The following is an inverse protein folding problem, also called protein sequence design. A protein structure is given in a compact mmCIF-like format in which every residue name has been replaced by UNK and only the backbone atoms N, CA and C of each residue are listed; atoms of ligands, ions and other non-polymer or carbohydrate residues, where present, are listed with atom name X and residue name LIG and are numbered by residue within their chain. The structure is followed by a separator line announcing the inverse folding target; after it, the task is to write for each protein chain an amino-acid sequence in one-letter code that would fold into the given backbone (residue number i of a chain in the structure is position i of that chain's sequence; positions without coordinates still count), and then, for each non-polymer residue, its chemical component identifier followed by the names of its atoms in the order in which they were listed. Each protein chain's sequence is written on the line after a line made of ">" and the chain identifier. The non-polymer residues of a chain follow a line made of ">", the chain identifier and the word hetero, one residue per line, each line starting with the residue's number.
data_IF_331660773858
#
_entry.id   IF_331660773858
#
_cell.length_a   1.000
_cell.length_b   1.000
_cell.length_c   1.000
_cell.angle_alpha   90.00
_cell.angle_beta   90.00
_cell.angle_gamma   90.00
#
_symmetry.space_group_name_H-M   'P 1'
#
loop_
_entity.id
_entity.type
_entity.pdbx_description
1 polymer ?
#
# COMPACT_ATOMS: atom_id res chain seq x y z
N UNK A 1 -37.35 2.64 0.47
CA UNK A 1 -37.40 2.85 -1.00
C UNK A 1 -36.03 3.50 -0.53
N UNK A 2 -34.99 2.51 -0.07
CA UNK A 2 -33.83 3.46 0.36
C UNK A 2 -33.04 3.83 -1.14
N UNK A 3 -32.62 5.42 -1.28
CA UNK A 3 -32.08 6.28 -2.07
C UNK A 3 -30.93 5.83 -0.96
N UNK A 4 -29.97 4.77 -1.85
CA UNK A 4 -28.58 4.61 -1.54
C UNK A 4 -27.83 6.16 -2.38
N UNK A 5 -27.34 7.24 -1.78
CA UNK A 5 -26.71 8.24 -2.13
C UNK A 5 -25.03 7.88 -2.43
N UNK A 6 -24.97 7.07 -3.31
CA UNK A 6 -23.09 6.80 -4.10
C UNK A 6 -22.62 7.68 -4.39
N UNK A 7 -21.93 8.88 -3.17
CA UNK A 7 -21.00 10.04 -3.41
C UNK A 7 -20.15 9.29 -3.97
N UNK A 8 -20.16 9.19 -5.64
CA UNK A 8 -18.79 8.89 -6.65
C UNK A 8 -18.26 10.21 -6.38
N UNK A 9 -17.09 10.17 -5.22
CA UNK A 9 -15.79 11.15 -5.42
C UNK A 9 -15.33 10.73 -6.57
N UNK A 10 -15.03 11.32 -7.63
CA UNK A 10 -14.52 11.65 -8.80
C UNK A 10 -12.83 11.61 -8.52
N UNK A 11 -11.99 10.67 -8.56
CA UNK A 11 -10.71 10.87 -8.68
C UNK A 11 -10.04 11.55 -9.92
N UNK A 12 -9.23 12.79 -9.28
CA UNK A 12 -8.93 13.30 -10.85
C UNK A 12 -7.11 14.01 -10.34
N UNK A 13 -6.29 14.51 -10.94
CA UNK A 13 -5.36 14.94 -10.33
C UNK A 13 -5.33 15.95 -9.66
N UNK A 14 -5.99 16.81 -8.84
CA UNK A 14 -6.15 17.77 -7.81
C UNK A 14 -6.17 16.85 -7.00
N UNK A 15 -6.94 16.06 -6.66
CA UNK A 15 -8.02 15.22 -5.40
C UNK A 15 -6.51 13.48 -5.24
N UNK A 16 -5.90 13.57 -6.13
CA UNK A 16 -5.60 12.29 -5.84
C UNK A 16 -4.65 11.86 -4.58
N UNK A 17 -3.51 12.98 -4.61
CA UNK A 17 -2.50 13.17 -3.53
C UNK A 17 -3.23 12.53 -2.04
N UNK A 18 -4.11 14.08 -2.15
CA UNK A 18 -5.28 13.63 -0.83
C UNK A 18 -5.86 12.74 -0.50
N UNK A 19 -6.76 12.11 -1.01
CA UNK A 19 -7.11 11.11 -0.89
C UNK A 19 -5.77 9.94 -0.68
N UNK A 20 -5.23 9.17 -1.47
CA UNK A 20 -3.82 8.71 -1.19
C UNK A 20 -3.70 8.37 0.22
N UNK A 21 -3.40 10.23 0.51
CA UNK A 21 -2.49 10.18 1.87
C UNK A 21 -3.76 9.55 2.89
N UNK A 22 -4.74 10.34 2.66
CA UNK A 22 -5.95 9.41 3.99
C UNK A 22 -5.61 8.18 4.06
N UNK A 23 -6.24 7.41 3.10
CA UNK A 23 -5.96 5.80 3.11
C UNK A 23 -4.82 5.35 3.02
N UNK A 24 -3.77 5.51 3.18
CA UNK A 24 -2.65 5.30 3.84
C UNK A 24 -2.45 6.01 5.31
N UNK A 25 -3.03 6.72 5.56
CA UNK A 25 -2.61 7.08 7.03
C UNK A 25 -4.07 6.23 7.61
N UNK A 26 -5.19 5.79 7.59
CA UNK A 26 -5.73 4.56 7.76
C UNK A 26 -5.36 3.55 8.09
N UNK A 27 -4.00 2.98 6.53
CA UNK A 27 -3.12 1.39 7.35
C UNK A 27 -2.21 2.10 8.26
N UNK A 28 -2.03 3.25 8.06
CA UNK A 28 -0.66 3.45 9.41
C UNK A 28 -1.10 3.24 10.60
N UNK A 29 -2.10 3.86 11.04
CA UNK A 29 -2.94 4.58 12.21
C UNK A 29 -2.84 3.19 13.25
N UNK A 30 -2.40 3.24 14.45
CA UNK A 30 -2.86 2.46 15.25
C UNK A 30 -4.10 2.12 15.74
N UNK A 31 -5.25 2.76 15.03
CA UNK A 31 -6.32 2.49 15.35
C UNK A 31 -7.01 1.93 14.06
N UNK A 32 -5.47 1.16 13.25
CA UNK A 32 -6.33 0.32 11.93
C UNK A 32 -6.73 -1.35 13.03
N UNK A 33 -6.17 -0.85 14.11
CA UNK A 33 -6.12 -2.35 15.08
C UNK A 33 -7.67 -2.34 16.16
N UNK A 34 -7.77 -0.86 16.01
CA UNK A 34 -9.10 -0.57 17.18
C UNK A 34 -10.27 -0.42 16.52
N UNK A 35 -10.53 0.08 14.82
CA UNK A 35 -11.34 0.66 14.39
C UNK A 35 -12.37 -0.24 14.19
N UNK A 36 -12.50 -1.57 15.43
CA UNK A 36 -13.99 -2.22 15.44
C UNK A 36 -14.90 -1.12 16.08
N UNK A 37 -15.85 -1.34 15.11
CA UNK A 37 -17.19 -0.29 15.37
C UNK A 37 -17.46 0.01 17.03
N UNK A 38 -17.32 0.53 17.89
CA UNK A 38 -17.72 0.99 19.33
C UNK A 38 -18.81 0.25 19.99
N UNK A 39 -19.80 -0.48 18.68
CA UNK A 39 -21.19 -0.64 18.95
C UNK A 39 -20.72 -2.31 19.46
N UNK A 40 -19.82 -2.69 19.23
CA UNK A 40 -19.27 -3.96 19.20
C UNK A 40 -18.93 -4.42 21.23
N UNK A 41 -18.46 -3.34 21.57
CA UNK A 41 -17.87 -3.11 22.95
C UNK A 41 -19.37 -3.37 24.02
N UNK A 42 -20.51 -2.44 23.71
CA UNK A 42 -20.74 -2.78 24.29
C UNK A 42 -22.44 -3.91 24.42
N UNK A 43 -21.65 -4.52 23.51
CA UNK A 43 -22.22 -6.29 23.54
C UNK A 43 -21.30 -7.45 24.38
N UNK A 44 -20.66 -6.89 24.77
CA UNK A 44 -19.47 -8.06 24.92
C UNK A 44 -19.57 -7.90 27.11
N UNK A 45 -20.11 -7.08 27.15
CA UNK A 45 -20.19 -6.80 29.08
C UNK A 45 -21.50 -7.89 29.43
N UNK A 46 -22.20 -8.18 28.93
CA UNK A 46 -23.77 -9.65 29.10
C UNK A 46 -23.71 -11.01 28.99
N UNK A 47 -22.37 -11.08 28.83
CA UNK A 47 -22.02 -12.78 27.96
C UNK A 47 -20.98 -13.38 28.94
N UNK A 48 -21.27 -13.72 30.13
CA UNK A 48 -19.89 -14.29 30.87
C UNK A 48 -20.43 -16.01 30.56
N UNK A 49 -19.60 -16.63 29.30
CA UNK A 49 -19.70 -18.25 29.10
C UNK A 49 -18.26 -18.36 28.48
N UNK A 50 -17.57 -19.38 29.08
CA UNK A 50 -15.99 -19.82 28.59
C UNK A 50 -15.95 -20.67 27.45
N UNK A 51 -15.86 -20.06 26.10
CA UNK A 51 -15.48 -21.03 25.24
C UNK A 51 -14.99 -20.19 23.94
N UNK A 52 -13.40 -20.20 24.16
CA UNK A 52 -12.71 -19.35 23.24
C UNK A 52 -13.03 -19.59 21.41
N UNK A 53 -13.93 -19.00 20.93
CA UNK A 53 -13.88 -18.92 19.30
C UNK A 53 -14.06 -17.50 18.76
N UNK A 54 -14.24 -16.32 19.72
CA UNK A 54 -13.92 -14.55 19.01
C UNK A 54 -13.15 -14.37 18.75
N UNK A 55 -11.60 -14.21 18.75
CA UNK A 55 -10.74 -13.93 18.46
C UNK A 55 -10.37 -13.48 16.88
N UNK A 56 -10.60 -15.23 16.05
CA UNK A 56 -9.99 -14.95 14.61
C UNK A 56 -11.27 -14.51 13.94
N UNK A 57 -12.58 -13.95 14.30
CA UNK A 57 -13.12 -13.25 12.90
C UNK A 57 -12.97 -12.08 13.05
N UNK A 58 -12.71 -11.38 14.14
CA UNK A 58 -12.34 -9.89 14.28
C UNK A 58 -10.79 -9.55 13.32
N UNK A 59 -10.02 -10.10 13.55
CA UNK A 59 -8.97 -10.18 12.71
C UNK A 59 -8.89 -10.31 11.34
N UNK A 60 -9.36 -11.54 10.87
CA UNK A 60 -10.02 -12.07 9.75
C UNK A 60 -11.01 -10.78 8.73
N UNK A 61 -11.55 -9.75 9.70
CA UNK A 61 -12.42 -8.51 9.03
C UNK A 61 -11.20 -7.30 8.84
N UNK A 62 -10.21 -7.73 9.66
CA UNK A 62 -9.31 -6.31 9.99
C UNK A 62 -8.20 -6.73 8.89
N UNK A 63 -7.97 -8.49 8.67
CA UNK A 63 -6.91 -7.88 7.35
C UNK A 63 -7.72 -7.56 6.11
N UNK A 64 -9.24 -8.17 5.95
CA UNK A 64 -9.76 -7.78 4.76
C UNK A 64 -10.30 -6.36 4.64
N UNK A 65 -10.00 -5.55 5.58
CA UNK A 65 -10.07 -4.34 5.17
C UNK A 65 -8.77 -3.14 5.11
N UNK A 66 -7.80 -4.08 5.93
CA UNK A 66 -6.47 -3.42 5.16
C UNK A 66 -6.00 -4.11 3.40
N UNK A 67 -6.64 -4.99 3.34
CA UNK A 67 -6.58 -5.66 1.68
C UNK A 67 -7.07 -4.52 0.95
N UNK A 68 -8.71 -4.26 1.34
CA UNK A 68 -9.42 -3.67 0.63
C UNK A 68 -9.00 -1.87 0.16
N UNK A 69 -8.20 -1.39 1.47
CA UNK A 69 -7.69 -0.11 1.18
C UNK A 69 -6.30 -0.27 0.30
N UNK A 70 -5.50 -1.02 0.89
CA UNK A 70 -4.61 -1.29 0.02
C UNK A 70 -4.61 -1.17 -1.78
N UNK A 71 -5.64 -2.04 -2.09
CA UNK A 71 -6.29 -2.55 -3.21
C UNK A 71 -6.26 -1.13 -3.69
N UNK A 72 -7.18 -0.36 -3.25
CA UNK A 72 -7.88 0.45 -3.60
C UNK A 72 -6.76 1.73 -4.20
N UNK A 73 -6.06 2.21 -3.45
CA UNK A 73 -4.72 2.70 -3.23
C UNK A 73 -3.91 2.65 -4.58
N UNK A 74 -3.91 1.36 -5.03
CA UNK A 74 -2.93 0.77 -5.89
C UNK A 74 -3.82 1.38 -7.21
N UNK A 75 -5.47 0.62 -7.04
CA UNK A 75 -6.69 1.00 -8.69
C UNK A 75 -6.50 2.60 -8.16
N UNK A 76 -6.68 3.35 -7.96
CA UNK A 76 -7.06 5.01 -8.02
C UNK A 76 -5.91 5.49 -8.93
N UNK A 77 -4.80 5.27 -8.39
CA UNK A 77 -3.23 5.28 -8.60
C UNK A 77 -2.87 5.11 -10.33
N UNK A 78 -2.94 3.31 -10.09
CA UNK A 78 -2.52 3.03 -11.68
C UNK A 78 -3.80 3.40 -13.00
N UNK A 79 -5.04 4.01 -12.76
CA UNK A 79 -5.92 3.96 -13.33
C UNK A 79 -5.64 4.58 -14.78
N UNK A 80 -6.23 4.65 -15.81
CA UNK A 80 -5.90 4.42 -17.07
C UNK A 80 -4.50 4.95 -17.41
N UNK A 81 -3.49 3.76 -17.03
CA UNK A 81 -2.02 4.15 -16.93
C UNK A 81 -1.46 5.36 -16.43
N UNK A 82 -2.08 5.53 -15.27
CA UNK A 82 -1.00 6.26 -14.38
C UNK A 82 -1.45 8.09 -14.38
N UNK A 83 -2.90 8.25 -15.20
CA UNK A 83 -3.59 9.61 -15.75
C UNK A 83 -3.20 10.46 -14.74
N UNK A 84 -4.07 10.17 -14.05
CA UNK A 84 -4.19 11.34 -12.96
C UNK A 84 -2.39 11.32 -11.96
N UNK A 85 -1.60 10.55 -12.14
CA UNK A 85 -0.46 10.74 -11.22
C UNK A 85 0.55 11.84 -12.31
N UNK A 86 0.74 13.10 -11.32
CA UNK A 86 1.62 14.11 -11.83
C UNK A 86 3.06 14.32 -11.47
N UNK A 87 3.27 13.19 -10.59
CA UNK A 87 4.51 13.84 -9.67
C UNK A 87 4.68 11.74 -9.46
N UNK A 88 5.51 10.99 -10.17
CA UNK A 88 5.98 9.91 -10.31
C UNK A 88 6.87 9.39 -8.97
N UNK A 89 7.50 10.71 -8.81
CA UNK A 89 8.40 10.03 -7.48
C UNK A 89 7.71 10.39 -6.41
N UNK A 90 7.02 11.14 -6.07
CA UNK A 90 5.50 10.96 -5.08
C UNK A 90 5.35 9.67 -4.69
N UNK A 91 4.54 8.99 -6.10
CA UNK A 91 3.72 7.68 -6.15
C UNK A 91 4.57 6.41 -5.80
N UNK A 92 6.38 6.56 -6.42
CA UNK A 92 7.33 5.69 -6.07
C UNK A 92 7.55 5.13 -4.86
N UNK A 93 7.17 6.90 -3.65
CA UNK A 93 7.59 6.87 -2.39
C UNK A 93 5.95 6.04 -1.43
N UNK A 94 4.76 6.41 -2.35
CA UNK A 94 3.73 5.49 -1.91
C UNK A 94 4.24 3.90 -1.95
N UNK A 95 4.21 3.40 -3.07
CA UNK A 95 4.25 1.99 -3.10
C UNK A 95 5.10 1.67 -2.28
N UNK A 96 6.26 2.78 -1.92
CA UNK A 96 7.22 2.21 -0.90
C UNK A 96 6.44 1.91 0.43
N UNK A 97 6.06 3.25 1.14
CA UNK A 97 5.47 3.26 2.22
C UNK A 97 4.05 1.99 2.34
N UNK A 98 3.47 1.81 1.07
CA UNK A 98 2.25 0.95 1.38
C UNK A 98 2.97 -0.76 1.49
N UNK A 99 4.35 -0.96 0.78
CA UNK A 99 4.71 -2.36 1.21
C UNK A 99 4.96 -2.31 3.03
N UNK A 100 5.25 -1.54 3.39
CA UNK A 100 5.82 -1.10 4.79
C UNK A 100 4.49 -1.30 5.70
N UNK A 101 3.24 -0.84 5.39
CA UNK A 101 2.55 -0.68 6.77
C UNK A 101 1.02 -1.80 5.95
N UNK A 102 1.33 -2.11 4.99
CA UNK A 102 0.11 -2.81 4.67
C UNK A 102 -0.33 -3.84 5.15
N UNK A 103 0.30 -4.92 5.39
CA UNK A 103 0.90 -6.21 6.79
C UNK A 103 -0.68 -6.75 5.73
N UNK A 104 -0.57 -6.83 4.65
CA UNK A 104 -1.60 -8.14 4.08
C UNK A 104 -0.91 -8.02 1.88
N UNK A 105 -0.53 -9.05 1.65
CA UNK A 105 -0.48 -9.27 0.66
C UNK A 105 -0.33 -9.02 -0.89
N UNK A 106 -0.23 -7.67 -0.76
CA UNK A 106 -0.23 -6.71 -2.22
C UNK A 106 0.97 -6.74 -3.15
N UNK A 107 2.17 -7.31 -2.87
CA UNK A 107 3.62 -7.04 -2.94
C UNK A 107 3.85 -7.74 -4.28
N UNK A 108 3.09 -8.87 -5.16
CA UNK A 108 3.07 -8.27 -6.58
C UNK A 108 1.87 -7.51 -7.11
N UNK A 109 1.19 -6.61 -6.68
CA UNK A 109 0.61 -5.40 -7.33
C UNK A 109 1.89 -4.10 -7.54
N UNK A 110 2.37 -4.17 -6.30
CA UNK A 110 3.33 -3.10 -5.88
C UNK A 110 4.75 -3.36 -6.94
N UNK A 111 5.04 -4.65 -6.63
CA UNK A 111 5.98 -4.58 -8.13
C UNK A 111 5.84 -4.20 -9.11
N UNK A 112 4.69 -4.60 -9.97
CA UNK A 112 4.19 -5.25 -11.01
C UNK A 112 4.14 -3.17 -11.48
N UNK A 113 3.88 -2.57 -10.74
CA UNK A 113 3.83 -1.06 -10.79
C UNK A 113 4.72 -0.51 -10.78
N UNK A 114 6.23 -0.98 -9.40
CA UNK A 114 7.14 -0.36 -9.33
C UNK A 114 8.27 -0.15 -10.80
N UNK A 115 8.14 -1.53 -10.98
CA UNK A 115 8.78 -2.11 -13.07
C UNK A 115 7.75 -1.66 -14.12
N UNK A 116 6.69 -1.22 -14.29
CA UNK A 116 5.40 -0.60 -15.03
C UNK A 116 6.42 0.88 -15.06
N UNK A 117 6.35 1.76 -13.62
CA UNK A 117 6.64 3.05 -13.90
C UNK A 117 7.99 3.59 -14.63
N UNK A 118 8.63 2.57 -13.74
CA UNK A 118 10.42 2.89 -13.81
C UNK A 118 10.92 2.35 -15.32
N UNK A 119 10.18 1.66 -15.86
CA UNK A 119 10.56 1.06 -17.23
C UNK A 119 9.78 2.42 -18.62
N UNK A 120 8.73 3.08 -17.98
CA UNK A 120 8.08 4.12 -19.01
C UNK A 120 8.70 5.54 -18.54
N UNK A 121 8.80 5.69 -17.32
CA UNK A 121 9.17 6.93 -16.46
C UNK A 121 10.61 7.29 -16.72
N UNK A 122 11.27 7.64 -17.61
CA UNK A 122 13.04 8.00 -17.54
C UNK A 122 13.26 8.83 -16.60
N UNK A 123 12.15 9.92 -16.12
CA UNK A 123 12.77 11.02 -15.39
C UNK A 123 12.49 10.00 -13.72
N UNK A 124 12.09 9.41 -13.46
CA UNK A 124 11.90 8.99 -12.08
C UNK A 124 12.97 7.60 -11.84
N UNK A 125 13.80 7.27 -12.89
CA UNK A 125 14.46 6.56 -12.51
C UNK A 125 15.80 6.50 -11.75
N UNK A 126 16.18 7.71 -11.90
CA UNK A 126 17.21 8.00 -10.97
C UNK A 126 17.01 8.20 -9.12
N UNK A 127 15.70 8.54 -8.60
CA UNK A 127 14.53 8.49 -7.76
C UNK A 127 14.11 7.10 -7.75
N UNK A 128 13.73 6.47 -8.17
CA UNK A 128 13.53 5.36 -7.95
C UNK A 128 14.82 3.80 -7.54
N UNK A 129 16.04 4.29 -8.53
CA UNK A 129 17.58 3.57 -8.13
C UNK A 129 17.71 3.89 -6.42
N UNK A 130 17.72 5.09 -6.14
CA UNK A 130 18.10 5.61 -4.78
C UNK A 130 16.89 4.91 -3.64
N UNK A 131 15.43 4.95 -3.82
CA UNK A 131 14.28 4.60 -2.88
C UNK A 131 14.44 2.81 -3.09
N UNK A 132 15.09 2.18 -4.37
CA UNK A 132 15.06 1.01 -4.09
C UNK A 132 16.69 0.14 -3.42
N UNK A 133 17.59 1.53 -3.57
CA UNK A 133 18.86 0.97 -2.54
C UNK A 133 18.51 1.40 -1.31
N UNK A 134 17.51 2.13 -0.84
CA UNK A 134 17.70 2.48 1.06
C UNK A 134 16.73 1.20 1.10
N UNK A 135 15.63 0.51 0.54
CA UNK A 135 14.82 -0.62 0.64
C UNK A 135 15.55 -1.94 1.24
N UNK A 136 16.52 -1.98 -0.25
CA UNK A 136 17.69 -3.40 0.21
C UNK A 136 18.21 -3.41 0.93
N UNK A 137 18.50 -2.29 1.90
CA UNK A 137 19.76 -1.81 2.75
C UNK A 137 18.63 -1.74 4.07
N UNK A 138 17.46 -1.61 4.22
CA UNK A 138 16.59 -1.95 5.38
C UNK A 138 16.77 -3.09 5.69
N UNK A 139 17.34 -3.76 7.10
CA UNK A 139 17.15 -5.52 7.75
C UNK A 139 15.94 -5.12 8.05
N UNK A 140 15.64 -4.25 8.41
CA UNK A 140 14.13 -4.40 9.12
C UNK A 140 12.95 -4.87 8.14
N UNK A 141 13.10 -4.71 6.87
CA UNK A 141 12.37 -4.92 6.29
C UNK A 141 12.46 -6.52 5.62
N UNK A 142 13.88 -6.86 4.90
CA UNK A 142 14.42 -7.55 5.07
C UNK A 142 14.32 -9.22 6.01
N UNK A 143 14.68 -9.05 7.10
CA UNK A 143 14.14 -9.42 8.56
C UNK A 143 12.84 -10.20 8.07
N UNK A 144 11.69 -8.83 7.98
CA UNK A 144 10.17 -9.76 8.17
C UNK A 144 9.51 -9.78 6.66
N UNK A 145 10.79 -10.02 5.78
CA UNK A 145 10.18 -10.60 4.27
C UNK A 145 9.42 -12.10 4.71
N UNK A 146 9.83 -12.66 5.10
CA UNK A 146 8.89 -14.33 5.46
C UNK A 146 7.75 -14.14 6.37
N UNK A 147 7.67 -13.06 6.94
CA UNK A 147 5.98 -13.05 7.72
C UNK A 147 5.34 -12.72 7.23
N UNK A 148 3.80 -13.33 7.59
CA UNK A 148 2.24 -13.50 6.96
C UNK A 148 1.97 -12.16 6.33
N UNK A 149 1.91 -11.71 4.80
CA UNK A 149 1.27 -10.95 4.71
C UNK A 149 2.69 -9.04 4.75
N UNK A 150 3.37 -10.06 4.21
CA UNK A 150 4.58 -9.11 4.07
C UNK A 150 4.20 -9.25 2.55
N UNK A 151 5.38 -7.84 1.86
CA UNK A 151 5.76 -7.50 0.82
C UNK A 151 7.01 -7.79 0.16
N UNK A 152 7.00 -9.08 0.19
CA UNK A 152 8.49 -9.50 -0.28
C UNK A 152 8.85 -9.21 -1.53
N UNK A 153 7.86 -9.53 -2.80
CA UNK A 153 7.73 -9.45 -3.83
C UNK A 153 8.53 -8.01 -4.22
N UNK A 154 8.21 -7.09 -3.40
CA UNK A 154 8.98 -5.96 -3.97
C UNK A 154 10.29 -5.79 -3.66
N UNK A 155 11.23 -6.82 -3.39
CA UNK A 155 12.64 -6.71 -3.54
C UNK A 155 12.96 -7.46 -4.40
N UNK A 156 11.93 -8.02 -5.71
CA UNK A 156 12.80 -8.52 -6.68
C UNK A 156 12.79 -7.16 -7.55
N UNK A 157 11.72 -5.97 -7.55
CA UNK A 157 11.57 -5.36 -7.82
C UNK A 157 12.74 -3.77 -7.90
N UNK A 158 13.05 -3.95 -6.48
CA UNK A 158 14.15 -3.30 -6.03
C UNK A 158 14.90 -3.87 -6.14
N UNK A 159 15.61 -5.07 -6.56
CA UNK A 159 17.26 -5.81 -7.50
C UNK A 159 16.95 -5.37 -8.63
N UNK A 160 16.20 -5.76 -9.57
CA UNK A 160 15.94 -5.28 -11.04
C UNK A 160 16.38 -3.68 -11.45
N UNK A 161 15.35 -2.91 -10.75
CA UNK A 161 15.74 -1.57 -10.89
C UNK A 161 17.19 -1.47 -10.78
N UNK A 162 17.31 -1.63 -9.34
CA UNK A 162 18.82 -1.36 -9.40
C UNK A 162 20.00 -2.28 -10.62
N UNK A 163 20.05 -3.38 -10.99
CA UNK A 163 20.79 -3.79 -11.43
C UNK A 163 20.61 -3.29 -13.25
N UNK A 164 19.42 -2.94 -13.24
CA UNK A 164 19.06 -2.19 -14.65
C UNK A 164 19.23 -0.88 -14.97
N UNK A 165 19.03 -0.03 -13.86
CA UNK A 165 19.31 1.51 -13.87
C UNK A 165 20.15 2.05 -13.02
N UNK A 166 21.15 1.33 -12.01
CA UNK A 166 22.64 1.50 -11.54
C UNK A 166 23.39 2.84 -12.19
N UNK A 167 24.03 2.04 -13.41
CA UNK A 167 24.82 2.74 -13.79
C UNK A 167 24.04 4.02 -15.17
N UNK A 168 22.92 4.18 -15.23
CA UNK A 168 22.61 4.91 -16.26
C UNK A 168 22.75 6.95 -15.55
N UNK A 169 23.77 6.98 -16.11
CA UNK A 169 24.22 8.55 -16.25
C UNK A 169 23.09 9.19 -16.97
N UNK A 170 22.05 10.25 -17.07
CA UNK A 170 21.67 11.29 -17.99
C UNK A 170 22.29 12.07 -18.53
N UNK A 171 23.69 12.23 -18.14
CA UNK A 171 24.82 13.22 -18.51
C UNK A 171 25.49 12.80 -20.09
N UNK A 172 25.56 11.32 -20.27
CA UNK A 172 25.87 10.72 -21.65
C UNK A 172 24.83 10.55 -22.72
N UNK A 173 23.55 11.56 -22.32
CA UNK A 173 22.88 11.90 -23.88
C UNK A 173 22.96 13.38 -24.33
#
# INVERSE_FOLDING_TARGET
>A
MFIGLRLRIQVDEDNLQSITQQLLSHLAGPDSVAAVPTAVHSLSQHAQSPHGVQTSSGLAGIRAYRLTLAQRILSICSRDTYTNVTDFEWYLSVLVDLAYVASVNVGLQIRDQLVDIVGRVKAARRYAVKLMVKLLNDDTFLLNASDEGSCAEVLWAAAWICGEYCGWDPSSL
#
